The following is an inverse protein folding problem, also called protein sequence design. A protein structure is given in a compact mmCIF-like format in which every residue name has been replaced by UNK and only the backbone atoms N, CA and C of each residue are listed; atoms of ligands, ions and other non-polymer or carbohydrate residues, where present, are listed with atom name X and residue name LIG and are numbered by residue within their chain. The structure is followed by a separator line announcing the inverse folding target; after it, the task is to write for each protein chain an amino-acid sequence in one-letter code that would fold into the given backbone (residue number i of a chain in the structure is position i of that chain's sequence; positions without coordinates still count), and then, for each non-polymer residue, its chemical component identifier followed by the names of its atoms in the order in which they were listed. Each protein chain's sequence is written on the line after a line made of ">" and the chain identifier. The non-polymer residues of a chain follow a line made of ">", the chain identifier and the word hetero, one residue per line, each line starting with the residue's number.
data_IF_407344395956
#
_entry.id   IF_407344395956
#
_cell.length_a   1.000
_cell.length_b   1.000
_cell.length_c   1.000
_cell.angle_alpha   90.00
_cell.angle_beta   90.00
_cell.angle_gamma   90.00
#
_symmetry.space_group_name_H-M   'P 1'
#
loop_
_entity.id
_entity.type
_entity.pdbx_description
1 polymer ?
#
# COMPACT_ATOMS: atom_id res chain seq x y z
N UNK A 1 34.18 19.26 -29.67
CA UNK A 1 32.70 19.10 -28.71
C UNK A 1 32.06 17.77 -29.85
N UNK A 2 31.77 17.32 -28.94
CA UNK A 2 30.67 16.09 -29.41
C UNK A 2 29.73 16.24 -28.48
N UNK A 3 28.50 16.37 -29.28
CA UNK A 3 27.66 17.17 -28.31
C UNK A 3 26.45 15.35 -27.87
N UNK A 4 26.66 15.48 -26.71
CA UNK A 4 26.08 14.08 -25.77
C UNK A 4 24.24 14.30 -25.75
N UNK A 5 23.84 13.41 -26.99
CA UNK A 5 22.53 13.62 -26.55
C UNK A 5 22.00 12.30 -26.15
N UNK A 6 21.58 12.71 -25.10
CA UNK A 6 20.85 11.99 -23.94
C UNK A 6 19.41 11.61 -24.25
N UNK A 7 19.55 10.92 -24.87
CA UNK A 7 17.63 10.14 -25.85
C UNK A 7 17.04 9.60 -24.56
N UNK A 8 16.33 10.53 -23.95
CA UNK A 8 15.54 9.55 -22.67
C UNK A 8 14.28 9.13 -23.57
N UNK A 9 14.81 8.01 -23.65
CA UNK A 9 13.62 6.49 -24.04
C UNK A 9 11.99 6.81 -23.06
N UNK A 10 11.63 7.85 -23.28
CA UNK A 10 9.79 7.29 -22.51
C UNK A 10 9.30 7.02 -23.51
N UNK A 11 8.55 5.60 -23.23
CA UNK A 11 7.95 4.79 -23.65
C UNK A 11 6.54 5.26 -22.87
N UNK A 12 5.36 4.99 -23.21
CA UNK A 12 4.23 5.20 -22.94
C UNK A 12 3.63 3.67 -23.51
N UNK A 13 3.61 2.56 -22.45
CA UNK A 13 3.01 1.65 -23.01
C UNK A 13 1.54 1.98 -22.69
N UNK A 14 0.53 2.17 -23.71
CA UNK A 14 -1.07 2.08 -23.74
C UNK A 14 -1.22 0.83 -24.48
N UNK A 15 -2.17 0.48 -23.80
CA UNK A 15 -3.38 -1.17 -23.22
C UNK A 15 -2.34 -1.95 -23.49
N UNK A 16 -2.57 -3.25 -22.54
CA UNK A 16 -2.26 -4.55 -22.56
C UNK A 16 -2.93 -5.67 -23.32
N UNK A 17 -2.53 -5.77 -24.57
CA UNK A 17 -3.38 -6.66 -24.96
C UNK A 17 -3.20 -8.46 -24.10
N UNK A 18 -4.01 -8.49 -22.88
CA UNK A 18 -4.22 -9.82 -22.25
C UNK A 18 -5.45 -10.87 -22.21
N UNK A 19 -5.03 -12.27 -22.88
CA UNK A 19 -6.47 -12.83 -22.83
C UNK A 19 -6.98 -12.83 -21.10
N UNK A 20 -8.04 -13.17 -21.35
CA UNK A 20 -9.18 -13.24 -20.35
C UNK A 20 -8.55 -14.23 -19.26
N UNK A 21 -8.02 -15.30 -19.11
CA UNK A 21 -7.52 -16.42 -18.61
C UNK A 21 -5.86 -15.84 -18.01
N UNK A 22 -5.34 -15.08 -18.66
CA UNK A 22 -4.38 -14.19 -18.00
C UNK A 22 -4.35 -13.25 -17.21
N UNK A 23 -5.14 -12.58 -17.31
CA UNK A 23 -6.20 -11.54 -16.71
C UNK A 23 -6.55 -12.22 -14.96
N UNK A 24 -7.02 -13.42 -15.12
CA UNK A 24 -8.13 -13.75 -14.20
C UNK A 24 -6.36 -14.50 -13.46
N UNK A 25 -5.63 -14.88 -13.55
CA UNK A 25 -4.12 -15.23 -13.12
C UNK A 25 -3.54 -14.57 -12.01
N UNK A 26 -3.20 -13.38 -13.40
CA UNK A 26 -3.00 -12.08 -12.27
C UNK A 26 -3.51 -11.67 -11.64
N UNK A 27 -4.91 -11.33 -11.80
CA UNK A 27 -6.02 -10.71 -10.31
C UNK A 27 -5.88 -12.18 -9.38
N UNK A 28 -5.57 -13.28 -9.61
CA UNK A 28 -5.46 -14.03 -8.33
C UNK A 28 -4.20 -14.09 -7.68
N UNK A 29 -2.94 -14.03 -8.36
CA UNK A 29 -2.11 -13.92 -7.68
C UNK A 29 -1.64 -12.65 -7.31
N UNK A 30 -2.35 -11.38 -7.63
CA UNK A 30 -2.18 -9.95 -7.23
C UNK A 30 -3.17 -10.12 -5.50
N UNK A 31 -4.17 -11.04 -5.23
CA UNK A 31 -5.27 -11.33 -4.66
C UNK A 31 -4.41 -11.98 -3.11
N UNK A 32 -3.91 -12.98 -3.67
CA UNK A 32 -3.10 -13.83 -2.91
C UNK A 32 -1.45 -13.10 -2.14
N UNK A 33 -1.25 -12.01 -3.12
CA UNK A 33 -0.02 -11.14 -2.48
C UNK A 33 -0.50 -10.52 -1.47
N UNK A 34 -1.78 -9.95 -1.49
CA UNK A 34 -2.30 -8.98 -0.17
C UNK A 34 -1.97 -9.65 0.59
N UNK A 35 -2.31 -10.73 1.09
CA UNK A 35 -2.38 -11.57 2.33
C UNK A 35 -1.01 -11.57 3.13
N UNK A 36 0.17 -11.59 2.91
CA UNK A 36 1.24 -11.04 3.46
C UNK A 36 1.34 -9.41 3.47
N UNK A 37 0.97 -8.97 2.78
CA UNK A 37 0.72 -7.64 3.19
C UNK A 37 -0.03 -6.84 3.77
N UNK A 38 -1.44 -7.45 4.27
CA UNK A 38 -2.32 -7.09 5.05
C UNK A 38 -1.84 -7.45 6.35
N UNK A 39 -0.89 -8.29 6.44
CA UNK A 39 -0.77 -8.78 8.25
C UNK A 39 0.50 -7.25 8.57
N UNK A 40 1.35 -6.86 7.74
CA UNK A 40 2.23 -5.88 7.78
C UNK A 40 1.32 -4.66 8.21
N UNK A 41 0.53 -4.62 7.14
CA UNK A 41 -0.51 -2.90 7.66
C UNK A 41 -1.24 -3.43 8.79
N UNK A 42 -2.06 -4.27 9.10
CA UNK A 42 -2.30 -4.48 10.43
C UNK A 42 -1.69 -4.39 11.67
N UNK A 43 -0.46 -4.65 11.43
CA UNK A 43 0.26 -4.45 12.57
C UNK A 43 1.09 -2.81 12.45
N UNK A 44 0.79 -2.26 11.61
CA UNK A 44 1.04 -1.09 11.70
C UNK A 44 0.14 0.16 12.08
N UNK A 45 -1.26 -0.31 11.40
CA UNK A 45 -2.35 -0.13 12.36
C UNK A 45 -2.58 0.09 13.45
N UNK A 46 -2.40 -1.37 13.92
CA UNK A 46 -2.15 -1.77 15.39
C UNK A 46 -1.07 -0.92 16.43
N UNK A 47 -0.33 -0.34 15.99
CA UNK A 47 0.63 0.63 16.69
C UNK A 47 -0.25 2.11 16.76
N UNK A 48 -0.65 2.27 15.37
CA UNK A 48 -1.44 3.95 15.27
C UNK A 48 -2.32 3.76 16.00
N UNK A 49 -3.18 3.00 16.19
CA UNK A 49 -4.26 2.55 17.10
C UNK A 49 -3.78 2.54 18.71
N UNK A 50 -2.82 1.96 18.79
CA UNK A 50 -2.49 2.22 20.30
C UNK A 50 -1.86 3.64 20.74
N UNK A 51 -1.24 4.23 19.56
CA UNK A 51 -1.11 5.61 19.51
C UNK A 51 -2.01 6.07 19.53
N UNK A 52 -2.85 6.59 18.83
CA UNK A 52 -3.89 7.42 18.33
C UNK A 52 -5.31 6.68 20.15
N UNK A 53 -5.32 5.17 20.48
CA UNK A 53 -6.25 5.03 21.21
C UNK A 53 -5.73 5.33 22.78
N UNK A 54 -4.28 5.35 22.81
CA UNK A 54 -3.88 5.37 24.47
C UNK A 54 -3.87 6.94 24.97
N UNK A 55 -3.80 7.70 23.66
CA UNK A 55 -3.88 9.14 23.56
C UNK A 55 -5.74 9.50 23.92
N UNK A 56 -6.26 8.96 23.30
CA UNK A 56 -7.67 8.94 23.58
C UNK A 56 -8.03 8.81 25.12
N UNK A 57 -7.49 7.38 25.23
CA UNK A 57 -8.30 6.93 26.52
C UNK A 57 -7.37 7.51 27.41
N UNK A 58 -5.86 7.90 27.42
CA UNK A 58 -5.52 8.79 28.55
C UNK A 58 -6.69 10.31 28.86
N UNK A 59 -6.47 10.59 27.92
CA UNK A 59 -7.37 11.84 27.84
C UNK A 59 -9.13 11.49 28.60
N UNK A 60 -9.75 10.51 28.06
CA UNK A 60 -11.20 10.51 28.32
C UNK A 60 -10.73 9.34 30.20
N UNK A 61 -10.15 8.75 30.17
CA UNK A 61 -9.68 8.19 32.06
C UNK A 61 -9.47 8.98 32.80
N UNK A 62 -8.41 10.04 32.88
CA UNK A 62 -8.42 10.89 33.57
C UNK A 62 -9.65 11.90 33.91
N UNK A 63 -10.75 11.83 33.57
CA UNK A 63 -11.59 12.86 33.58
C UNK A 63 -13.31 12.06 34.70
N UNK A 64 -13.12 10.55 34.69
CA UNK A 64 -14.08 9.70 35.15
C UNK A 64 -14.00 9.39 36.78
N UNK A 65 -13.07 10.39 37.32
CA UNK A 65 -12.76 9.72 38.76
C UNK A 65 -13.32 10.92 39.87
N UNK A 66 -14.89 11.30 39.34
CA UNK A 66 -15.32 11.99 40.57
C UNK A 66 -17.01 11.39 40.95
#
# INVERSE_FOLDING_TARGET
>A
MTTENTKNNEVTVVDIKMPFFSMVVFMVKFAIASIPAMLILGLIFSLFGMIFGGIFSGFHGGMGHY
#
